data_IF_792012896905
#
_entry.id   IF_792012896905
#
_cell.length_a   1.000
_cell.length_b   1.000
_cell.length_c   1.000
_cell.angle_alpha   90.00
_cell.angle_beta   90.00
_cell.angle_gamma   90.00
#
_symmetry.space_group_name_H-M   'P 1'
#
loop_
_entity.id
_entity.type
_entity.pdbx_description
1 polymer ?
#
# COMPACT_ATOMS: atom_id res chain seq x y z
N UNK A 1 2.11 -9.28 12.03
CA UNK A 1 2.27 -11.04 12.11
C UNK A 1 2.57 -11.15 10.74
N UNK A 2 3.74 -11.30 10.04
CA UNK A 2 3.45 -11.63 8.48
C UNK A 2 3.31 -13.14 7.89
N UNK A 3 1.85 -13.25 7.41
CA UNK A 3 2.08 -14.23 6.62
C UNK A 3 2.37 -14.96 5.60
N UNK A 4 3.38 -15.00 5.69
CA UNK A 4 4.29 -15.99 4.22
C UNK A 4 3.12 -16.71 3.65
N UNK A 5 2.54 -16.60 3.04
CA UNK A 5 1.46 -17.17 2.39
C UNK A 5 2.76 -18.00 1.29
N UNK A 6 2.78 -19.36 1.17
CA UNK A 6 3.50 -19.98 1.27
C UNK A 6 3.15 -20.91 -0.54
N UNK A 7 4.29 -20.64 -1.33
CA UNK A 7 4.18 -20.64 -3.25
C UNK A 7 3.26 -21.84 -3.40
N UNK A 8 3.19 -22.58 -2.40
CA UNK A 8 2.13 -24.27 -2.94
C UNK A 8 0.68 -24.36 -3.02
N UNK A 9 -0.04 -23.11 -2.49
CA UNK A 9 -1.19 -23.36 -3.03
C UNK A 9 -1.48 -22.74 -4.68
N UNK A 10 -2.25 -23.17 -5.37
CA UNK A 10 -3.27 -22.94 -6.64
C UNK A 10 -3.08 -21.46 -6.29
N UNK A 11 -2.67 -20.66 -6.79
CA UNK A 11 -2.47 -19.21 -6.81
C UNK A 11 -4.49 -18.75 -7.18
N UNK A 12 -4.75 -18.00 -5.70
CA UNK A 12 -5.79 -17.45 -5.43
C UNK A 12 -6.00 -15.99 -6.72
N UNK A 13 -6.68 -16.63 -7.54
CA UNK A 13 -7.30 -15.22 -8.38
C UNK A 13 -7.10 -13.91 -7.25
N UNK A 14 -6.34 -12.97 -7.64
CA UNK A 14 -6.79 -11.62 -6.90
C UNK A 14 -8.07 -11.34 -6.40
N UNK A 15 -8.91 -11.47 -7.75
CA UNK A 15 -10.40 -11.67 -6.81
C UNK A 15 -10.96 -12.26 -5.87
N UNK A 16 -10.61 -13.89 -5.62
CA UNK A 16 -10.89 -14.71 -4.39
C UNK A 16 -10.24 -14.52 -3.80
N UNK A 17 -8.50 -13.58 -3.50
CA UNK A 17 -8.17 -13.18 -2.36
C UNK A 17 -8.85 -11.91 -1.40
N UNK A 18 -9.24 -11.39 -2.20
CA UNK A 18 -10.19 -9.63 -2.11
C UNK A 18 -11.49 -10.20 -1.72
N UNK A 19 -11.96 -10.74 -2.02
CA UNK A 19 -13.55 -11.62 -1.49
C UNK A 19 -12.93 -12.22 0.22
N UNK A 20 -11.90 -13.16 0.01
CA UNK A 20 -12.10 -13.58 1.17
C UNK A 20 -10.93 -12.44 2.12
N UNK A 21 -10.28 -11.74 2.01
CA UNK A 21 -10.33 -10.58 2.95
C UNK A 21 -11.25 -9.89 3.09
N UNK A 22 -12.90 -9.25 2.25
CA UNK A 22 -13.98 -8.48 2.98
C UNK A 22 -14.56 -9.37 3.68
N UNK A 23 -14.75 -10.62 3.07
CA UNK A 23 -15.55 -11.66 4.29
C UNK A 23 -14.73 -12.10 6.13
N UNK A 24 -13.44 -12.15 5.81
CA UNK A 24 -12.87 -12.18 7.17
C UNK A 24 -13.15 -11.31 7.52
N UNK A 25 -13.07 -9.45 7.33
CA UNK A 25 -13.56 -8.73 8.07
C UNK A 25 -14.41 -8.50 8.42
N UNK A 26 -15.31 -8.81 7.85
CA UNK A 26 -16.64 -8.87 8.15
C UNK A 26 -16.98 -9.73 9.50
N UNK A 27 -16.13 -10.48 10.01
CA UNK A 27 -16.63 -11.32 11.03
C UNK A 27 -16.07 -10.63 12.07
N UNK A 28 -15.47 -10.01 12.50
CA UNK A 28 -14.39 -9.05 13.16
C UNK A 28 -15.40 -7.69 13.55
N UNK A 29 -15.37 -8.00 15.21
CA UNK A 29 -16.29 -6.55 15.93
C UNK A 29 -15.94 -5.44 15.98
N UNK A 30 -14.78 -5.24 15.48
CA UNK A 30 -13.73 -4.32 15.13
C UNK A 30 -13.67 -3.54 13.84
N UNK A 31 -13.27 -2.46 13.79
CA UNK A 31 -13.22 -1.72 12.35
C UNK A 31 -11.38 -1.91 12.29
N UNK A 32 -11.44 -2.94 10.87
CA UNK A 32 -9.95 -3.01 10.16
C UNK A 32 -9.93 -2.95 8.91
N UNK A 33 -8.77 -2.16 7.89
CA UNK A 33 -8.01 -2.35 6.92
C UNK A 33 -7.03 -3.30 6.82
N UNK A 34 -7.24 -4.33 6.06
CA UNK A 34 -6.01 -5.55 5.52
C UNK A 34 -5.50 -4.85 4.43
N UNK A 35 -4.24 -4.90 4.27
CA UNK A 35 -3.28 -5.10 3.06
C UNK A 35 -2.72 -6.42 2.54
N UNK A 36 -2.82 -6.44 1.24
CA UNK A 36 -1.70 -7.96 0.84
C UNK A 36 -1.05 -7.18 -0.19
N UNK A 37 0.15 -7.57 0.51
CA UNK A 37 1.04 -6.98 -0.84
C UNK A 37 1.70 -8.04 -2.21
N UNK A 38 1.65 -7.57 -3.40
CA UNK A 38 1.46 -8.79 -4.48
C UNK A 38 2.23 -8.09 -5.49
N UNK A 39 1.85 -8.55 -6.82
CA UNK A 39 1.88 -7.86 -8.13
C UNK A 39 1.20 -6.75 -8.30
N UNK A 40 0.11 -6.68 -7.65
CA UNK A 40 -1.42 -5.56 -7.58
C UNK A 40 -1.37 -6.18 -5.96
N UNK A 41 -1.21 -4.85 -5.43
CA UNK A 41 -1.68 -4.68 -3.54
C UNK A 41 -3.26 -4.18 -3.78
N UNK A 42 -3.72 -5.25 -2.47
CA UNK A 42 -5.23 -5.52 -2.51
C UNK A 42 -5.01 -4.27 -0.93
N UNK A 43 -6.05 -3.74 -0.86
CA UNK A 43 -6.65 -3.15 -0.11
C UNK A 43 -8.17 -3.18 0.35
N UNK A 44 -8.16 -3.87 1.29
CA UNK A 44 -9.83 -4.34 2.10
C UNK A 44 -9.99 -3.59 3.23
N UNK A 45 -11.67 -3.13 3.32
CA UNK A 45 -12.26 -2.67 4.36
C UNK A 45 -13.43 -3.24 4.50
N UNK A 46 -13.90 -3.56 5.06
CA UNK A 46 -15.97 -3.84 5.18
C UNK A 46 -16.29 -3.88 3.93
N UNK A 47 -16.45 -2.68 3.43
CA UNK A 47 -17.18 -1.98 2.51
C UNK A 47 -16.34 -1.69 1.16
N UNK A 48 -15.50 -1.77 1.28
CA UNK A 48 -14.46 -0.75 0.50
C UNK A 48 -13.15 -1.91 0.28
N UNK A 49 -13.00 -2.10 -0.97
CA UNK A 49 -11.64 -2.53 -2.14
C UNK A 49 -10.95 -1.81 -2.91
N UNK A 50 -10.00 -1.83 -3.25
CA UNK A 50 -9.14 -1.34 -3.87
C UNK A 50 -8.07 -2.04 -4.16
N UNK A 51 -7.36 -2.02 -5.57
CA UNK A 51 -6.65 -2.40 -6.09
C UNK A 51 -5.19 -1.48 -6.68
N UNK A 52 -4.32 -1.34 -6.03
CA UNK A 52 -3.21 -0.69 -6.26
C UNK A 52 -2.70 -1.41 -7.66
N UNK A 53 -1.90 -1.19 -8.79
CA UNK A 53 -1.26 -1.52 -9.51
C UNK A 53 0.16 -0.91 -10.13
N UNK A 54 0.62 0.56 -9.54
CA UNK A 54 1.88 0.49 -8.94
C UNK A 54 2.79 -0.30 -8.36
N UNK A 55 4.34 -0.35 -9.04
CA UNK A 55 5.05 -1.18 -7.92
C UNK A 55 6.33 -1.04 -9.26
N UNK A 56 7.28 -2.03 -8.82
CA UNK A 56 8.26 -2.25 -9.86
C UNK A 56 8.53 -3.63 -9.09
N UNK A 57 8.80 -4.92 -9.88
CA UNK A 57 9.54 -6.34 -9.38
C UNK A 57 10.80 -6.11 -9.03
N UNK A 58 11.83 -4.82 -8.99
CA UNK A 58 12.62 -4.28 -8.29
C UNK A 58 12.45 -4.67 -7.20
N UNK A 59 11.70 -4.27 -6.56
CA UNK A 59 10.98 -3.39 -5.00
C UNK A 59 11.33 -4.87 -3.81
N UNK A 60 11.21 -6.05 -4.64
CA UNK A 60 11.14 -7.77 -4.23
C UNK A 60 12.36 -8.11 -3.79
N UNK A 61 13.33 -7.45 -4.88
CA UNK A 61 15.27 -7.66 -4.40
C UNK A 61 16.03 -6.98 -3.54
N UNK A 62 14.83 -5.92 -3.28
CA UNK A 62 15.93 -4.89 -2.05
C UNK A 62 15.54 -5.38 -0.67
N UNK A 63 16.14 -5.56 -0.16
CA UNK A 63 15.87 -5.70 1.27
C UNK A 63 15.44 -4.15 2.11
N UNK A 64 14.47 -4.29 3.07
CA UNK A 64 14.18 -3.22 3.99
C UNK A 64 12.78 -2.74 3.06
N UNK A 65 12.07 -2.66 1.86
CA UNK A 65 11.01 -2.21 1.41
C UNK A 65 9.92 -2.39 2.12
N UNK A 66 9.46 -3.73 2.68
CA UNK A 66 7.98 -3.83 3.59
C UNK A 66 8.48 -2.82 4.96
N UNK A 67 9.37 -2.76 5.48
CA UNK A 67 9.47 -2.05 6.72
C UNK A 67 9.31 -0.07 5.83
N UNK A 68 9.94 0.00 5.02
CA UNK A 68 9.85 1.44 4.36
C UNK A 68 8.45 1.76 3.78
N UNK A 69 7.25 0.88 3.72
CA UNK A 69 6.04 0.59 3.23
C UNK A 69 4.55 0.80 4.35
N UNK A 70 5.82 0.01 5.71
CA UNK A 70 5.36 -0.09 7.05
C UNK A 70 5.28 1.50 7.51
N UNK A 71 6.23 2.08 7.40
CA UNK A 71 6.59 3.57 8.13
C UNK A 71 5.50 4.59 7.33
N UNK A 72 5.81 4.04 5.95
CA UNK A 72 4.77 5.44 5.30
C UNK A 72 3.10 5.03 5.45
N UNK A 73 3.21 4.12 5.58
CA UNK A 73 1.72 3.80 6.30
C UNK A 73 1.36 4.56 7.30
N UNK A 74 2.01 4.43 8.31
CA UNK A 74 1.89 4.78 9.87
C UNK A 74 1.78 6.79 9.95
N UNK A 75 2.91 7.08 8.96
CA UNK A 75 2.78 8.72 8.49
C UNK A 75 1.38 9.23 7.48
N UNK A 76 1.11 8.21 6.62
CA UNK A 76 -0.11 8.37 5.97
C UNK A 76 -1.33 8.25 7.21
N UNK A 77 -1.06 7.35 8.04
CA UNK A 77 -2.51 7.07 9.05
C UNK A 77 -2.20 8.21 10.21
N UNK A 78 -1.28 8.68 10.23
CA UNK A 78 -1.12 9.88 11.55
C UNK A 78 -2.02 11.36 10.93
N UNK A 79 -1.57 11.28 9.21
CA UNK A 79 -2.17 12.49 8.41
C UNK A 79 -3.37 12.72 8.81
N UNK A 80 -4.09 11.67 8.36
CA UNK A 80 -5.61 10.86 7.92
C UNK A 80 -6.76 11.07 9.36
N UNK A 81 -5.62 10.57 10.63
CA UNK A 81 -6.38 11.27 12.22
C UNK A 81 -5.99 12.44 12.48
N UNK A 82 -5.41 13.13 11.95
CA UNK A 82 -5.45 14.39 12.50
C UNK A 82 -6.31 15.34 11.56
N UNK A 83 -6.52 15.02 10.50
CA UNK A 83 -7.65 15.72 9.66
C UNK A 83 -8.83 15.44 9.84
N UNK A 84 -9.49 13.83 10.67
CA UNK A 84 -10.57 13.61 11.34
C UNK A 84 -10.70 14.26 12.46
N UNK A 85 -9.65 14.33 13.30
CA UNK A 85 -10.01 14.95 14.48
C UNK A 85 -10.18 16.27 14.46
N UNK A 86 -9.57 17.14 13.79
CA UNK A 86 -10.17 18.63 13.05
C UNK A 86 -11.88 18.61 12.92
N UNK A 87 -11.99 17.93 12.17
CA UNK A 87 -13.55 17.84 11.94
C UNK A 87 -14.31 17.25 12.60
N UNK A 88 -13.96 15.84 13.30
CA UNK A 88 -15.17 15.58 14.39
C UNK A 88 -14.45 15.66 15.38
N UNK A 89 -13.34 16.32 16.14
CA UNK A 89 -12.89 16.10 17.57
C UNK A 89 -12.67 14.61 17.71
N UNK A 90 -12.24 13.31 17.19
CA UNK A 90 -11.88 12.11 17.21
C UNK A 90 -10.44 12.32 17.24
N UNK A 91 -9.80 10.93 18.50
CA UNK A 91 -8.63 10.96 18.22
C UNK A 91 -8.00 9.70 17.32
N UNK A 92 -8.73 9.44 16.71
CA UNK A 92 -8.41 7.87 15.77
C UNK A 92 -8.84 8.03 14.35
N UNK A 93 -8.69 7.75 12.91
CA UNK A 93 -9.22 7.97 12.11
C UNK A 93 -10.20 6.75 11.91
N UNK A 94 -11.65 7.04 11.63
CA UNK A 94 -12.34 6.36 10.84
C UNK A 94 -11.78 5.09 9.98
N UNK A 95 -12.94 3.68 9.57
CA UNK A 95 -12.19 3.05 8.75
C UNK A 95 -12.38 3.28 7.45
N UNK A 96 -13.30 4.73 6.99
CA UNK A 96 -12.94 5.19 5.47
C UNK A 96 -11.71 5.82 5.65
N UNK A 97 -11.40 7.22 6.68
CA UNK A 97 -9.92 7.17 6.62
C UNK A 97 -8.89 6.55 6.22
N UNK A 98 -9.06 5.65 7.47
CA UNK A 98 -7.67 4.92 7.48
C UNK A 98 -7.74 3.83 6.14
N UNK A 99 -8.88 3.14 5.34
CA UNK A 99 -8.39 2.76 3.85
C UNK A 99 -7.94 3.95 3.18
N UNK A 100 -8.69 5.18 2.71
CA UNK A 100 -7.97 5.94 1.94
C UNK A 100 -6.68 5.87 1.97
N UNK A 101 -6.42 6.05 3.35
CA UNK A 101 -4.52 6.45 4.06
C UNK A 101 -4.01 5.38 3.58
N UNK A 102 -4.38 4.23 3.95
CA UNK A 102 -3.55 2.71 2.94
C UNK A 102 -3.60 2.74 1.50
N UNK A 103 -4.38 3.14 0.75
CA UNK A 103 -4.59 3.12 -0.20
C UNK A 103 -3.50 4.41 -0.79
N UNK A 104 -3.66 5.24 -0.87
CA UNK A 104 -2.45 6.05 -0.56
C UNK A 104 -1.07 5.92 -0.55
N UNK A 105 -0.79 5.23 0.56
CA UNK A 105 0.35 4.50 1.01
C UNK A 105 1.43 3.66 0.37
N UNK A 106 0.08 2.82 -0.15
CA UNK A 106 0.59 1.83 -0.60
C UNK A 106 0.90 2.04 -2.08
N UNK A 107 -0.06 3.26 -2.95
CA UNK A 107 0.36 3.84 -4.19
C UNK A 107 2.00 4.44 -4.21
N UNK A 108 1.87 5.56 -3.17
CA UNK A 108 3.40 6.23 -3.19
C UNK A 108 4.53 5.56 -3.00
N UNK A 109 4.43 4.41 -2.21
CA UNK A 109 5.38 3.25 -2.01
C UNK A 109 5.83 2.82 -3.57
N UNK A 110 4.55 2.30 -4.23
CA UNK A 110 4.88 2.01 -5.77
C UNK A 110 5.65 2.74 -6.72
N UNK A 111 4.71 3.74 -6.79
CA UNK A 111 5.00 4.94 -7.99
C UNK A 111 6.23 5.17 -7.42
N UNK A 112 6.99 5.59 -6.16
CA UNK A 112 8.50 5.55 -5.93
C UNK A 112 9.24 4.42 -6.49
N UNK A 113 8.93 3.19 -6.69
CA UNK A 113 9.42 1.80 -7.02
C UNK A 113 9.88 1.84 -8.65
N UNK A 114 8.76 2.68 -9.12
CA UNK A 114 8.74 3.28 -10.88
C UNK A 114 9.63 3.90 -10.78
N UNK A 115 9.53 5.07 -10.37
CA UNK A 115 10.60 5.91 -10.73
C UNK A 115 12.15 5.69 -10.33
N UNK A 116 12.28 4.63 -9.65
CA UNK A 116 13.50 4.19 -8.91
C UNK A 116 13.71 3.32 -10.22
N UNK A 117 12.93 2.89 -11.10
CA UNK A 117 13.06 1.29 -12.22
C UNK A 117 14.04 2.47 -13.39
N UNK A 118 12.94 3.65 -13.26
CA UNK A 118 13.23 4.36 -14.90
C UNK A 118 14.67 5.34 -14.13
N UNK A 119 14.84 5.44 -13.35
CA UNK A 119 16.73 5.63 -12.79
C UNK A 119 17.50 5.27 -12.69
N UNK A 120 17.35 4.43 -11.84
CA UNK A 120 18.58 3.67 -11.58
C UNK A 120 19.14 2.48 -12.28
N UNK A 121 20.37 2.57 -12.36
CA UNK A 121 21.59 1.74 -13.71
C UNK A 121 20.70 0.36 -13.13
N UNK A 122 21.37 -0.93 -13.85
CA UNK A 122 21.25 -2.17 -13.31
C UNK A 122 22.28 -2.70 -12.29
N UNK A 123 21.14 -2.89 -11.14
CA UNK A 123 21.34 -3.44 -9.43
C UNK A 123 21.16 -2.99 -8.65
N UNK A 124 20.73 -4.07 -7.61
CA UNK A 124 19.72 -3.76 -6.28
C UNK A 124 20.15 -2.53 -5.69
N UNK A 125 21.69 -2.44 -5.44
CA UNK A 125 22.11 -0.89 -4.89
C UNK A 125 21.82 0.08 -5.25
N UNK A 126 21.81 0.00 -5.88
CA UNK A 126 21.36 1.49 -7.65
C UNK A 126 20.32 1.76 -7.21
N UNK A 127 19.13 0.54 -7.29
CA UNK A 127 18.04 0.88 -6.87
C UNK A 127 17.59 0.99 -6.04
N UNK A 128 18.13 0.85 -4.72
CA UNK A 128 17.66 0.56 -3.21
C UNK A 128 17.76 2.23 -2.38
N UNK A 129 19.19 2.83 -3.54
CA UNK A 129 19.28 4.23 -3.42
C UNK A 129 18.47 5.18 -3.88
N UNK A 130 17.92 4.56 -5.21
CA UNK A 130 17.40 5.53 -6.25
C UNK A 130 15.56 5.11 -5.67
N UNK A 131 15.18 4.31 -4.91
CA UNK A 131 13.99 4.30 -4.31
C UNK A 131 14.04 5.59 -3.07
N UNK A 132 15.14 5.33 -2.10
CA UNK A 132 15.29 6.14 -1.30
C UNK A 132 15.35 7.76 -1.89
N UNK A 133 15.93 8.00 -2.84
CA UNK A 133 15.58 9.26 -2.87
C UNK A 133 14.09 9.44 -3.92
N UNK A 134 13.92 9.02 -4.66
CA UNK A 134 12.42 8.65 -5.17
C UNK A 134 11.22 9.12 -3.81
N UNK A 135 11.58 8.54 -2.88
CA UNK A 135 10.63 8.52 -1.62
C UNK A 135 10.76 10.30 -0.91
N UNK A 136 12.12 10.71 -1.18
CA UNK A 136 12.38 12.20 -0.54
C UNK A 136 11.94 12.80 -1.46
N UNK A 137 12.10 12.48 -2.45
CA UNK A 137 11.85 14.25 -3.96
C UNK A 137 10.27 14.02 -4.36
N UNK A 138 9.77 12.95 -4.53
CA UNK A 138 8.77 12.63 -4.87
C UNK A 138 7.34 13.28 -4.54
N UNK A 139 6.95 14.35 -5.36
CA UNK A 139 5.79 15.24 -5.22
C UNK A 139 4.10 14.86 -5.32
N UNK A 140 3.18 15.71 -4.87
CA UNK A 140 1.81 15.39 -5.13
C UNK A 140 1.28 15.32 -6.65
N UNK A 141 2.06 15.94 -7.17
CA UNK A 141 2.27 15.73 -8.67
C UNK A 141 2.17 14.87 -9.72
N UNK A 142 3.56 13.99 -9.12
CA UNK A 142 3.97 12.67 -9.33
C UNK A 142 2.63 11.89 -8.89
N UNK A 143 2.45 12.07 -7.91
CA UNK A 143 1.48 11.04 -7.19
C UNK A 143 0.21 10.96 -8.50
N UNK A 144 -0.15 12.06 -8.10
CA UNK A 144 -1.68 12.58 -9.25
C UNK A 144 -1.52 11.77 -10.83
N UNK A 145 -0.16 11.90 -11.47
CA UNK A 145 -0.03 11.60 -12.75
C UNK A 145 0.39 10.13 -12.89
N UNK A 146 0.70 9.70 -11.34
CA UNK A 146 1.64 7.96 -11.67
C UNK A 146 0.08 6.89 -11.27
N UNK A 147 -0.53 7.09 -10.02
CA UNK A 147 -1.47 6.48 -9.44
C UNK A 147 -2.64 5.79 -10.29
N UNK A 148 -2.16 4.34 -10.11
CA UNK A 148 -3.34 3.65 -10.96
C UNK A 148 -3.68 2.54 -10.14
N UNK A 149 -5.01 3.01 -9.95
CA UNK A 149 -6.00 2.16 -9.10
C UNK A 149 -6.86 1.32 -10.01
N UNK A 150 -7.53 0.18 -9.42
CA UNK A 150 -8.36 -0.61 -10.09
C UNK A 150 -9.50 -0.98 -9.00
N UNK A 151 -10.72 -1.16 -9.29
CA UNK A 151 -11.65 -1.57 -9.20
C UNK A 151 -12.38 -3.08 -9.53
N UNK A 152 -12.67 -3.94 -8.80
CA UNK A 152 -13.03 -5.24 -9.36
C UNK A 152 -13.77 -5.44 -10.93
#
# INVERSE_FOLDING_TARGET
MHAVIDAAHPALSGDALARGMQDYLRTLDFPMVLVASGRVDIIASRDALCFVKNGSPRMSRVTGTGCMATELLAAFLAVAAEEEAETLRRRTAGEEATFRAAVLATAFMGIAGEIAEETAPRGSGSYHIALIDALSTMTAEDVAGRISLGET
#
